data_IF_158897307613
#
_entry.id   IF_158897307613
#
_cell.length_a   1.000
_cell.length_b   1.000
_cell.length_c   1.000
_cell.angle_alpha   90.00
_cell.angle_beta   90.00
_cell.angle_gamma   90.00
#
_symmetry.space_group_name_H-M   'P 1'
#
loop_
_entity.id
_entity.type
_entity.pdbx_description
1 polymer ?
#
# COMPACT_ATOMS: atom_id res chain seq x y z
N UNK A 1 3.01 -16.15 -1.02
CA UNK A 1 3.73 -15.07 -1.00
C UNK A 1 2.74 -13.86 -0.50
N UNK A 2 1.97 -13.04 -1.63
CA UNK A 2 0.73 -12.71 -0.54
C UNK A 2 0.59 -12.70 0.52
N UNK A 3 -0.65 -14.07 0.69
CA UNK A 3 -1.47 -14.36 1.56
C UNK A 3 -0.63 -14.46 3.43
N UNK A 4 0.88 -14.67 3.13
CA UNK A 4 2.01 -14.30 4.13
C UNK A 4 2.04 -13.21 4.83
N UNK A 5 1.87 -12.14 3.95
CA UNK A 5 2.14 -11.02 4.47
C UNK A 5 0.81 -10.21 4.69
N UNK A 6 0.20 -10.48 6.13
CA UNK A 6 -0.71 -9.72 6.85
C UNK A 6 -0.18 -9.02 7.70
N UNK A 7 -0.37 -7.79 7.36
CA UNK A 7 0.14 -6.40 8.00
C UNK A 7 -0.71 -5.40 7.54
N UNK A 8 -0.48 -4.36 8.94
CA UNK A 8 -1.46 -3.40 8.73
C UNK A 8 -1.45 -2.22 7.38
N UNK A 9 -0.21 -2.07 7.20
CA UNK A 9 0.45 -0.92 6.51
C UNK A 9 0.91 -2.15 5.16
N UNK A 10 0.19 -2.79 4.42
CA UNK A 10 -0.07 -4.22 3.63
C UNK A 10 -1.22 -4.12 2.68
N UNK A 11 -1.81 -3.86 1.78
CA UNK A 11 -2.99 -4.48 1.26
C UNK A 11 -3.19 -5.74 1.36
N UNK A 12 -4.59 -6.15 1.93
CA UNK A 12 -4.91 -7.64 2.29
C UNK A 12 -5.08 -8.30 0.85
N UNK A 13 -5.26 -9.42 0.32
CA UNK A 13 -5.25 -9.84 -0.34
C UNK A 13 -6.35 -11.12 0.14
N UNK A 14 -7.57 -10.45 0.39
CA UNK A 14 -9.43 -11.81 0.84
C UNK A 14 -9.39 -12.79 -0.27
N UNK A 15 -9.26 -12.74 -1.27
CA UNK A 15 -9.82 -14.14 -2.49
C UNK A 15 -9.05 -13.97 -3.84
N UNK A 16 -8.40 -15.48 -4.02
CA UNK A 16 -7.70 -15.32 -5.30
C UNK A 16 -8.48 -16.54 -5.76
N UNK A 17 -9.51 -16.15 -7.69
CA UNK A 17 -9.96 -16.94 -7.91
C UNK A 17 -9.72 -16.94 -9.26
N UNK A 18 -9.87 -18.02 -10.49
CA UNK A 18 -9.56 -18.79 -11.56
C UNK A 18 -11.61 -18.56 -12.34
N UNK A 19 -11.28 -18.10 -13.04
CA UNK A 19 -12.83 -18.17 -13.77
C UNK A 19 -12.55 -18.05 -15.59
N UNK A 20 -12.79 -18.44 -16.14
CA UNK A 20 -12.55 -19.00 -17.81
C UNK A 20 -10.96 -18.82 -18.39
N UNK A 21 -10.36 -19.53 -17.57
CA UNK A 21 -8.72 -19.58 -17.54
C UNK A 21 -7.93 -17.72 -17.44
N UNK A 22 -9.06 -16.95 -16.34
CA UNK A 22 -8.15 -15.68 -16.03
C UNK A 22 -8.38 -15.74 -14.12
N UNK A 23 -7.05 -15.39 -14.05
CA UNK A 23 -6.79 -14.94 -12.54
C UNK A 23 -7.71 -13.47 -12.00
N UNK A 24 -7.99 -13.78 -11.09
CA UNK A 24 -8.70 -12.67 -10.45
C UNK A 24 -8.41 -12.50 -8.73
N UNK A 25 -7.54 -11.18 -8.51
CA UNK A 25 -7.03 -11.01 -7.59
C UNK A 25 -8.35 -9.97 -6.58
N UNK A 26 -8.88 -10.34 -5.44
CA UNK A 26 -9.62 -9.62 -4.58
C UNK A 26 -9.24 -9.09 -3.31
N UNK A 27 -8.63 -7.69 -3.30
CA UNK A 27 -8.37 -7.03 -2.35
C UNK A 27 -8.87 -6.18 -1.56
N UNK A 28 -8.72 -5.67 -0.63
CA UNK A 28 -9.41 -4.72 -0.11
C UNK A 28 -9.53 -3.53 -0.64
N UNK A 29 -10.38 -2.52 -0.42
CA UNK A 29 -10.32 -1.25 -1.53
C UNK A 29 -9.89 -0.47 -0.40
N UNK A 30 -8.81 0.83 -0.80
CA UNK A 30 -8.60 1.52 -0.15
C UNK A 30 -9.08 3.07 -1.09
N UNK A 31 -9.16 4.02 -0.53
CA UNK A 31 -10.09 5.43 -1.38
C UNK A 31 -9.09 6.09 -2.10
N UNK A 32 -7.75 5.95 -1.70
CA UNK A 32 -6.97 6.87 -2.60
C UNK A 32 -5.95 6.40 -2.90
N UNK A 33 -4.78 7.02 -3.61
CA UNK A 33 -3.36 6.84 -3.52
C UNK A 33 -2.48 8.28 -2.86
N UNK A 34 -0.85 7.70 -2.99
CA UNK A 34 -0.63 9.01 -2.78
C UNK A 34 -0.11 9.97 -3.71
N UNK A 35 -0.33 9.73 -5.15
CA UNK A 35 -0.06 10.62 -6.13
C UNK A 35 -1.53 11.32 -6.19
N UNK A 36 -2.60 11.27 -5.75
CA UNK A 36 -4.16 11.71 -5.84
C UNK A 36 -4.00 12.89 -4.85
N UNK A 37 -3.34 11.94 -3.53
CA UNK A 37 -3.38 13.09 -2.62
C UNK A 37 -2.33 14.72 -2.82
N UNK A 38 -1.08 14.40 -3.42
CA UNK A 38 0.17 15.14 -3.53
C UNK A 38 -0.78 16.23 -4.84
N UNK A 39 -1.69 15.65 -5.37
CA UNK A 39 -2.04 16.69 -6.95
C UNK A 39 -2.98 17.33 -5.88
N UNK A 40 -3.83 16.97 -5.01
CA UNK A 40 -4.70 18.17 -4.08
C UNK A 40 -3.64 19.12 -2.84
N UNK A 41 -2.48 18.59 -3.25
CA UNK A 41 -1.26 19.52 -2.34
C UNK A 41 -0.18 20.08 -3.24
N UNK A 42 -0.44 20.68 -3.82
CA UNK A 42 0.42 21.05 -4.80
C UNK A 42 2.17 21.31 -4.37
N UNK A 43 1.46 21.96 -2.88
CA UNK A 43 3.00 22.68 -2.43
C UNK A 43 3.79 21.28 -1.13
N UNK A 44 2.82 20.03 -1.41
CA UNK A 44 3.56 18.93 -0.69
C UNK A 44 2.30 19.25 0.64
N UNK A 45 2.43 18.23 1.30
CA UNK A 45 1.69 17.74 3.14
C UNK A 45 2.79 18.49 3.81
N UNK A 46 1.70 18.54 4.74
CA UNK A 46 2.17 19.20 6.46
C UNK A 46 3.35 18.19 6.70
N UNK A 47 4.30 19.24 7.33
CA UNK A 47 5.79 17.99 8.00
C UNK A 47 5.16 16.69 8.93
N UNK A 48 4.26 16.78 9.46
CA UNK A 48 3.16 16.06 10.20
C UNK A 48 3.11 15.06 9.99
N UNK A 49 2.40 15.22 8.40
CA UNK A 49 1.55 14.46 7.77
C UNK A 49 2.52 13.45 7.02
N UNK A 50 3.39 14.10 6.29
CA UNK A 50 4.81 13.86 5.90
C UNK A 50 5.37 12.92 6.20
N UNK A 51 5.65 12.80 8.04
CA UNK A 51 6.52 12.10 9.30
C UNK A 51 5.67 11.00 9.23
N UNK A 52 4.24 10.69 9.19
CA UNK A 52 3.39 9.36 9.69
C UNK A 52 3.25 8.82 8.65
N UNK A 53 3.28 9.12 7.47
CA UNK A 53 3.03 8.66 6.29
C UNK A 53 4.74 7.52 5.79
N UNK A 54 5.56 8.55 6.35
CA UNK A 54 6.79 7.85 5.61
C UNK A 54 7.15 6.72 6.89
N UNK A 55 6.80 7.12 8.15
CA UNK A 55 6.71 6.52 9.84
C UNK A 55 5.82 4.94 9.16
N UNK A 56 4.64 4.89 8.48
CA UNK A 56 3.85 3.96 8.19
C UNK A 56 4.44 3.29 6.73
N UNK A 57 5.05 3.76 5.95
CA UNK A 57 6.12 2.94 4.86
C UNK A 57 6.93 2.69 5.31
N UNK A 58 7.59 2.99 6.12
CA UNK A 58 9.26 2.43 6.98
C UNK A 58 8.13 1.26 7.68
N UNK A 59 7.49 1.09 8.33
CA UNK A 59 7.20 -0.11 8.88
C UNK A 59 6.73 -1.55 7.84
N UNK A 60 5.82 -1.09 6.97
CA UNK A 60 5.61 -1.76 5.66
C UNK A 60 6.87 -2.27 4.91
N UNK A 61 7.64 -1.30 4.91
CA UNK A 61 9.00 -2.16 4.24
C UNK A 61 9.10 -2.92 5.19
N UNK A 62 10.13 -2.72 6.31
CA UNK A 62 10.09 -3.61 7.48
C UNK A 62 9.81 -4.88 7.51
N UNK A 63 8.39 -4.74 7.12
CA UNK A 63 7.87 -6.22 7.52
C UNK A 63 7.91 -7.14 6.05
N UNK A 64 8.16 -6.32 5.00
CA UNK A 64 8.60 -6.88 3.74
C UNK A 64 9.67 -7.61 3.67
N UNK A 65 10.71 -6.80 4.34
CA UNK A 65 12.24 -7.17 4.33
C UNK A 65 12.34 -8.06 5.38
N UNK A 66 11.55 -8.05 6.16
CA UNK A 66 11.71 -9.44 7.33
C UNK A 66 11.13 -10.67 6.70
N UNK A 67 10.65 -11.07 5.98
CA UNK A 67 9.73 -12.05 5.05
C UNK A 67 10.71 -12.20 3.50
N UNK A 68 11.94 -11.63 3.82
CA UNK A 68 12.53 -11.64 2.43
C UNK A 68 12.59 -11.42 1.06
N UNK A 69 10.85 -10.46 1.17
CA UNK A 69 10.76 -9.35 0.18
C UNK A 69 11.00 -7.79 0.17
N UNK A 70 11.68 -7.72 -0.92
CA UNK A 70 11.91 -6.52 -1.65
C UNK A 70 10.91 -6.20 -2.44
N UNK A 71 10.41 -4.92 -2.69
CA UNK A 71 9.14 -4.53 -3.64
C UNK A 71 9.95 -3.59 -4.62
N UNK A 72 10.90 -3.17 -4.92
CA UNK A 72 11.59 -2.56 -5.84
C UNK A 72 10.76 -1.69 -6.80
N UNK A 73 9.08 -1.72 -6.65
CA UNK A 73 8.70 -0.52 -7.54
C UNK A 73 7.72 0.52 -6.11
N UNK A 74 8.44 0.81 -4.94
CA UNK A 74 8.01 2.04 -4.21
C UNK A 74 7.51 3.47 -5.30
N UNK A 75 6.82 3.69 -5.26
CA UNK A 75 6.23 5.37 -5.96
C UNK A 75 4.45 5.85 -5.39
N UNK A 76 4.62 6.50 -5.60
CA UNK A 76 2.80 7.14 -4.98
C UNK A 76 1.82 6.40 -5.39
N UNK A 77 1.68 6.12 -6.49
CA UNK A 77 0.76 5.16 -7.32
C UNK A 77 0.52 4.23 -6.53
N UNK A 78 1.71 3.37 -5.65
CA UNK A 78 1.44 2.21 -5.15
C UNK A 78 1.45 2.57 -3.55
N UNK A 79 1.00 3.82 -3.28
CA UNK A 79 1.17 3.83 -1.53
C UNK A 79 -0.77 4.31 -1.70
N UNK A 80 -1.37 3.39 -1.24
CA UNK A 80 -2.96 3.98 -0.62
C UNK A 80 -2.76 4.17 0.39
N UNK A 81 -3.76 4.90 0.74
CA UNK A 81 -4.14 5.79 1.97
C UNK A 81 -5.83 5.82 2.43
N UNK A 82 -6.01 5.37 3.50
CA UNK A 82 -7.72 5.17 4.30
C UNK A 82 -8.25 6.18 3.99
N UNK A 83 -9.25 6.24 4.73
CA UNK A 83 -9.90 7.80 5.18
C UNK A 83 -9.55 7.97 6.46
N UNK A 84 -9.06 7.12 7.43
CA UNK A 84 -8.53 6.87 8.47
C UNK A 84 -6.86 7.26 8.20
N UNK A 85 -6.28 7.89 7.71
CA UNK A 85 -4.79 8.42 7.04
C UNK A 85 -4.33 6.69 7.36
N UNK A 86 -4.45 6.31 7.37
CA UNK A 86 -3.66 4.52 6.96
C UNK A 86 -2.95 4.51 5.78
N UNK A 87 -1.43 4.22 5.84
CA UNK A 87 -0.78 3.91 4.46
C UNK A 87 -0.64 2.64 3.73
N UNK A 88 -0.67 2.00 3.34
CA UNK A 88 -1.03 0.51 2.47
C UNK A 88 0.17 0.42 1.36
N UNK A 89 0.97 -0.06 1.48
CA UNK A 89 2.18 -0.96 0.42
C UNK A 89 1.21 -1.94 -0.53
N UNK A 90 0.95 -1.39 -2.08
CA UNK A 90 0.37 -2.24 -2.80
C UNK A 90 1.33 -2.49 -3.89
N UNK A 91 0.95 -3.59 -5.04
CA UNK A 91 1.67 -3.40 -6.24
C UNK A 91 2.54 -4.49 -6.23
N UNK A 92 2.13 -5.82 -5.20
CA UNK A 92 3.77 -6.73 -5.42
C UNK A 92 4.32 -7.59 -6.59
#
# INVERSE_FOLDING_TARGET
MLRTLKQENIVELKEAFRRRGKLYLVFEYVERNMLELLEELPNGAPPDKARNYIYQLIKAIHWCHKNEIVHRDIKPENLLISSEDVLKLCDF
#
